data_IF_753216004837
#
_entry.id   IF_753216004837
#
_cell.length_a   1.000
_cell.length_b   1.000
_cell.length_c   1.000
_cell.angle_alpha   90.00
_cell.angle_beta   90.00
_cell.angle_gamma   90.00
#
_symmetry.space_group_name_H-M   'P 1'
#
loop_
_entity.id
_entity.type
_entity.pdbx_description
1 polymer ?
#
# COMPACT_ATOMS: atom_id res chain seq x y z
N UNK A 1 33.03 10.81 -1.96
CA UNK A 1 31.49 10.80 -1.57
C UNK A 1 31.27 12.24 -1.64
N UNK A 2 30.28 12.26 -1.67
CA UNK A 2 29.51 13.74 -1.89
C UNK A 2 28.45 13.96 -0.82
N UNK A 3 29.06 15.54 -1.22
CA UNK A 3 27.96 16.17 0.46
C UNK A 3 27.00 17.04 -0.95
N UNK A 4 25.96 16.99 -0.76
CA UNK A 4 24.42 17.70 -0.97
C UNK A 4 23.73 19.00 0.15
N UNK A 5 23.81 19.96 -0.29
CA UNK A 5 23.06 21.28 0.27
C UNK A 5 21.56 20.56 0.99
N UNK A 6 21.56 21.57 1.96
CA UNK A 6 20.28 21.07 3.44
C UNK A 6 19.40 22.63 3.52
N UNK A 7 18.59 22.36 3.43
CA UNK A 7 17.34 23.11 3.11
C UNK A 7 17.03 23.22 4.07
N UNK A 8 16.93 23.87 5.28
CA UNK A 8 16.08 24.09 6.69
C UNK A 8 14.45 23.66 6.07
N UNK A 9 13.48 23.01 7.42
CA UNK A 9 12.06 22.82 7.24
C UNK A 9 11.51 24.16 7.19
N UNK A 10 12.15 25.58 7.67
CA UNK A 10 11.05 26.49 7.24
C UNK A 10 11.18 27.13 6.03
N UNK A 11 12.71 27.38 5.59
CA UNK A 11 12.83 27.26 4.42
C UNK A 11 12.19 26.61 3.19
N UNK A 12 11.86 25.74 3.44
CA UNK A 12 11.19 24.18 2.36
C UNK A 12 9.86 24.39 2.82
N UNK A 13 9.55 24.83 3.64
CA UNK A 13 7.71 24.85 3.67
C UNK A 13 7.50 26.46 2.61
N UNK A 14 8.42 27.50 3.07
CA UNK A 14 8.05 28.73 2.44
C UNK A 14 7.95 28.98 0.73
N UNK A 15 9.01 27.91 0.68
CA UNK A 15 9.37 27.60 -1.20
C UNK A 15 8.10 26.52 -1.72
N UNK A 16 7.80 25.62 -1.01
CA UNK A 16 6.64 24.66 -1.12
C UNK A 16 5.63 25.47 -1.23
N UNK A 17 4.85 26.32 0.06
CA UNK A 17 3.60 27.40 -0.20
C UNK A 17 3.68 28.47 -1.36
N UNK A 18 5.10 28.74 -1.97
CA UNK A 18 5.09 29.79 -2.59
C UNK A 18 4.73 29.16 -3.83
N UNK A 19 5.92 27.78 -4.68
CA UNK A 19 5.27 27.33 -5.65
C UNK A 19 4.62 26.51 -6.21
N UNK A 20 3.39 25.81 -5.27
CA UNK A 20 2.16 25.09 -5.25
C UNK A 20 1.38 26.41 -5.83
N UNK A 21 1.07 27.54 -5.39
CA UNK A 21 0.07 28.72 -5.69
C UNK A 21 -0.12 28.98 -7.46
N UNK A 22 0.99 28.92 -7.87
CA UNK A 22 1.08 29.05 -9.27
C UNK A 22 0.72 28.16 -10.52
N UNK A 23 0.02 26.93 -9.84
CA UNK A 23 -0.04 25.73 -10.70
C UNK A 23 0.88 24.66 -11.03
N UNK A 24 0.54 23.80 -12.23
CA UNK A 24 1.61 22.81 -12.07
C UNK A 24 2.49 23.19 -13.59
N UNK A 25 1.64 23.79 -14.44
CA UNK A 25 2.29 24.18 -15.48
C UNK A 25 3.72 25.62 -15.23
N UNK A 26 3.30 26.54 -14.05
CA UNK A 26 4.36 26.88 -13.48
C UNK A 26 5.07 26.78 -12.53
N UNK A 27 4.76 26.24 -12.02
CA UNK A 27 5.51 25.17 -11.33
C UNK A 27 6.96 24.19 -11.91
N UNK A 28 6.62 23.80 -12.97
CA UNK A 28 7.59 22.88 -14.10
C UNK A 28 8.41 24.15 -14.63
N UNK A 29 8.09 25.46 -15.05
CA UNK A 29 9.09 26.36 -15.83
C UNK A 29 9.58 26.93 -14.47
N UNK A 30 9.21 27.14 -13.01
CA UNK A 30 9.97 27.23 -11.96
C UNK A 30 11.32 26.54 -11.23
N UNK A 31 11.30 25.03 -12.10
CA UNK A 31 12.37 24.24 -11.10
C UNK A 31 13.98 24.45 -12.53
N UNK A 32 15.03 24.27 -11.88
CA UNK A 32 15.25 24.36 -10.58
C UNK A 32 14.73 25.66 -10.00
N UNK A 33 14.55 25.66 -8.47
CA UNK A 33 14.39 26.65 -7.96
C UNK A 33 15.93 26.84 -6.78
N UNK A 34 16.40 27.52 -7.43
CA UNK A 34 18.16 28.24 -6.67
C UNK A 34 18.15 29.09 -5.68
N UNK A 35 16.94 29.98 -5.46
CA UNK A 35 16.36 30.80 -4.63
C UNK A 35 16.96 30.67 -3.17
N UNK A 36 16.48 29.72 -2.48
CA UNK A 36 16.48 29.68 -1.19
C UNK A 36 17.85 29.64 -0.44
N UNK A 37 18.30 30.15 0.51
CA UNK A 37 19.35 29.51 1.11
C UNK A 37 19.48 28.76 1.50
N UNK A 38 20.93 27.79 1.46
CA UNK A 38 21.06 26.74 1.91
C UNK A 38 22.18 26.44 3.24
N UNK A 39 22.55 25.51 3.31
CA UNK A 39 24.05 25.12 4.46
C UNK A 39 24.75 23.72 3.92
N UNK A 40 25.69 23.36 4.45
CA UNK A 40 26.12 22.50 4.27
C UNK A 40 26.78 22.05 5.40
N UNK A 41 26.96 20.57 5.78
CA UNK A 41 27.72 19.90 7.01
C UNK A 41 29.14 20.78 6.97
N UNK A 42 29.34 21.12 8.12
CA UNK A 42 31.16 21.12 8.05
C UNK A 42 32.04 20.16 8.14
N UNK A 43 31.49 19.21 7.54
CA UNK A 43 32.38 17.58 7.17
C UNK A 43 33.59 18.45 6.04
N UNK A 44 34.58 17.39 5.86
CA UNK A 44 34.99 16.89 4.61
C UNK A 44 34.52 16.35 3.90
N UNK A 45 34.29 16.73 2.08
CA UNK A 45 33.34 15.95 1.26
C UNK A 45 33.51 16.78 -0.08
N UNK A 46 33.51 16.50 -0.90
CA UNK A 46 32.81 17.10 -2.02
C UNK A 46 31.75 17.58 -2.01
N UNK A 47 31.29 18.61 -2.46
CA UNK A 47 29.92 19.20 -2.11
C UNK A 47 29.26 18.63 -4.00
N UNK A 48 28.41 18.21 -4.44
CA UNK A 48 27.48 18.51 -5.18
C UNK A 48 27.77 19.54 -6.64
N UNK A 49 28.28 19.13 -7.50
CA UNK A 49 28.33 20.39 -8.67
C UNK A 49 26.49 20.74 -8.98
N UNK A 50 26.53 22.03 -9.63
CA UNK A 50 24.82 22.19 -9.96
C UNK A 50 24.89 21.46 -11.04
N UNK A 51 26.15 21.20 -12.03
CA UNK A 51 25.85 20.26 -12.94
C UNK A 51 25.48 18.89 -12.56
N UNK A 52 26.17 18.22 -12.07
CA UNK A 52 25.27 17.43 -11.33
C UNK A 52 23.81 17.34 -11.05
N UNK A 53 23.37 18.36 -10.00
CA UNK A 53 22.35 18.54 -9.99
C UNK A 53 21.24 18.41 -11.03
N UNK A 54 22.04 19.01 -11.98
CA UNK A 54 20.96 19.30 -13.40
C UNK A 54 20.46 17.98 -14.12
N UNK A 55 21.89 17.01 -14.32
CA UNK A 55 22.12 16.17 -14.40
C UNK A 55 21.12 15.43 -14.09
N UNK A 56 21.09 15.13 -12.76
CA UNK A 56 19.85 14.56 -11.64
C UNK A 56 18.64 14.50 -12.35
N UNK A 57 18.50 16.19 -12.24
CA UNK A 57 16.69 16.39 -12.78
C UNK A 57 16.69 15.99 -13.98
N UNK A 58 17.50 16.32 -15.16
CA UNK A 58 17.17 16.04 -16.77
C UNK A 58 16.51 14.09 -16.71
N UNK A 59 17.37 13.31 -15.95
CA UNK A 59 17.17 12.23 -16.06
C UNK A 59 15.94 11.93 -15.01
N UNK A 60 15.70 12.05 -13.93
CA UNK A 60 14.56 11.65 -13.46
C UNK A 60 13.32 12.63 -14.40
N UNK A 61 13.50 13.52 -14.97
CA UNK A 61 12.27 14.36 -15.64
C UNK A 61 11.61 13.46 -16.74
N UNK A 62 13.31 13.28 -17.86
CA UNK A 62 12.90 12.09 -18.51
C UNK A 62 12.23 10.73 -18.09
N UNK A 63 13.03 9.93 -17.27
CA UNK A 63 12.03 8.52 -16.39
C UNK A 63 10.53 9.07 -16.20
N UNK A 64 10.15 10.38 -15.87
CA UNK A 64 9.06 10.55 -15.11
C UNK A 64 8.09 10.64 -16.52
N UNK A 65 8.47 11.27 -17.28
CA UNK A 65 7.82 11.47 -18.80
C UNK A 65 7.91 9.91 -19.67
N UNK A 66 8.62 9.34 -19.77
CA UNK A 66 8.55 7.82 -19.92
C UNK A 66 7.20 6.84 -19.31
N UNK A 67 6.99 7.68 -18.36
CA UNK A 67 6.00 6.42 -17.36
C UNK A 67 4.29 7.86 -16.95
N UNK A 68 4.93 8.60 -18.01
CA UNK A 68 3.25 9.41 -18.08
C UNK A 68 3.32 10.95 -17.62
N UNK A 69 4.23 11.44 -17.45
CA UNK A 69 4.46 13.02 -16.98
C UNK A 69 4.41 13.83 -18.28
N UNK A 70 3.89 14.81 -18.28
CA UNK A 70 2.76 15.26 -17.29
C UNK A 70 1.56 15.15 -16.96
N UNK A 71 0.60 13.75 -18.14
CA UNK A 71 -0.46 13.15 -17.79
C UNK A 71 -0.41 11.95 -16.69
N UNK A 72 -1.38 11.35 -16.38
CA UNK A 72 -1.39 10.06 -15.40
C UNK A 72 -0.21 9.57 -15.39
N UNK A 73 0.30 9.23 -14.33
CA UNK A 73 0.81 8.02 -13.78
C UNK A 73 0.54 6.63 -14.17
N UNK A 74 1.17 5.86 -15.22
CA UNK A 74 1.07 4.73 -15.43
C UNK A 74 2.38 3.87 -15.21
N UNK A 75 2.04 2.57 -14.49
CA UNK A 75 2.94 1.74 -14.27
C UNK A 75 3.92 2.28 -13.04
N UNK A 76 3.49 2.72 -11.72
CA UNK A 76 3.92 3.43 -10.88
C UNK A 76 5.40 2.96 -9.94
N UNK A 77 4.47 1.26 -9.82
CA UNK A 77 6.01 0.36 -9.11
C UNK A 77 6.68 0.28 -10.40
N UNK A 78 7.18 0.62 -11.81
CA UNK A 78 8.26 0.43 -12.29
C UNK A 78 8.90 1.41 -12.11
N UNK A 79 7.95 2.71 -12.51
CA UNK A 79 8.46 4.27 -12.09
C UNK A 79 9.56 4.25 -10.98
N UNK A 80 8.96 4.07 -9.47
CA UNK A 80 9.27 4.08 -8.26
C UNK A 80 10.60 2.83 -8.55
N UNK A 81 10.67 1.71 -8.77
CA UNK A 81 11.76 0.76 -8.95
C UNK A 81 12.82 1.22 -9.83
N UNK A 82 12.83 2.31 -10.64
CA UNK A 82 13.81 2.95 -11.44
C UNK A 82 14.07 3.85 -11.12
N UNK A 83 13.40 4.74 -10.96
CA UNK A 83 13.58 5.98 -10.13
C UNK A 83 14.37 5.87 -8.85
N UNK A 84 14.35 4.92 -8.23
CA UNK A 84 15.29 4.22 -6.36
C UNK A 84 16.60 4.32 -7.16
N UNK A 85 16.23 3.05 -8.13
CA UNK A 85 17.90 2.99 -8.72
C UNK A 85 18.53 4.21 -9.66
N UNK A 86 17.81 4.93 -10.12
CA UNK A 86 18.49 6.32 -10.33
C UNK A 86 19.08 7.34 -9.53
N UNK A 87 18.30 7.60 -8.25
CA UNK A 87 18.75 8.50 -7.27
C UNK A 87 19.91 7.82 -6.68
N UNK A 88 19.92 6.52 -6.82
CA UNK A 88 21.08 6.02 -5.43
C UNK A 88 22.40 6.10 -6.27
N UNK A 89 22.13 5.68 -7.67
CA UNK A 89 23.54 5.95 -8.53
C UNK A 89 24.13 7.46 -9.04
N UNK A 90 23.38 8.14 -8.67
CA UNK A 90 23.40 9.52 -9.33
C UNK A 90 23.79 10.38 -8.00
N UNK A 91 23.38 9.56 -6.61
CA UNK A 91 23.66 10.67 -5.41
C UNK A 91 24.41 9.23 -4.96
N UNK A 92 26.02 9.39 -5.19
CA UNK A 92 26.43 8.16 -4.23
C UNK A 92 26.95 8.66 -2.72
N UNK A 93 26.10 9.26 -1.93
CA UNK A 93 26.27 9.79 -0.66
C UNK A 93 26.08 8.50 0.46
N UNK A 94 26.66 9.28 1.48
CA UNK A 94 26.70 8.22 2.51
C UNK A 94 25.23 7.89 3.05
N UNK A 95 25.04 6.86 3.82
CA UNK A 95 24.08 6.97 4.38
C UNK A 95 23.51 7.85 5.76
N UNK A 96 24.80 8.09 6.59
CA UNK A 96 24.81 9.17 7.23
C UNK A 96 24.22 10.75 6.35
N UNK A 97 24.68 11.57 5.47
CA UNK A 97 24.38 12.31 5.08
C UNK A 97 22.99 11.74 3.99
N UNK A 98 22.77 10.66 3.55
CA UNK A 98 21.39 10.68 3.65
C UNK A 98 20.22 10.36 4.49
N UNK A 99 20.79 10.78 5.91
CA UNK A 99 19.82 10.44 7.08
C UNK A 99 19.48 12.10 7.54
N UNK A 100 20.01 13.09 7.11
CA UNK A 100 19.59 14.21 7.07
C UNK A 100 18.35 14.88 6.54
N UNK A 101 17.34 15.48 7.05
CA UNK A 101 15.86 15.84 6.31
C UNK A 101 16.34 16.83 5.53
N UNK A 102 17.12 17.72 5.95
CA UNK A 102 17.36 18.97 4.94
C UNK A 102 18.09 18.89 3.44
N UNK A 103 18.49 17.17 3.73
CA UNK A 103 19.15 17.21 1.92
C UNK A 103 17.49 16.74 1.25
N UNK A 104 17.10 15.69 1.99
CA UNK A 104 16.13 15.47 1.13
C UNK A 104 14.77 16.64 0.79
N UNK A 105 14.48 17.53 2.01
CA UNK A 105 13.80 18.92 1.26
C UNK A 105 14.43 19.72 0.27
N UNK A 106 16.03 20.03 0.04
CA UNK A 106 16.43 20.13 -0.83
C UNK A 106 16.53 19.60 -2.15
N UNK A 107 16.43 18.73 -2.59
CA UNK A 107 16.32 17.65 -3.72
C UNK A 107 14.67 18.06 -4.19
N UNK A 108 13.97 17.66 -3.01
CA UNK A 108 12.66 18.04 -3.56
C UNK A 108 12.21 19.30 -4.04
N UNK A 109 12.15 19.68 -2.77
CA UNK A 109 11.18 21.12 -3.20
C UNK A 109 12.07 22.54 -4.06
N UNK A 110 13.63 22.13 -4.35
CA UNK A 110 14.24 23.10 -4.98
C UNK A 110 14.30 22.60 -6.70
N UNK A 111 14.65 21.65 -6.39
CA UNK A 111 15.22 20.18 -7.33
C UNK A 111 13.58 19.64 -8.72
N UNK A 112 13.18 18.61 -7.85
CA UNK A 112 11.99 17.84 -8.32
C UNK A 112 10.71 18.28 -7.31
N UNK A 113 10.38 19.32 -7.49
CA UNK A 113 9.29 19.58 -7.00
C UNK A 113 7.80 19.19 -8.18
N UNK A 114 8.04 19.68 -8.61
CA UNK A 114 7.26 19.16 -10.18
C UNK A 114 7.15 17.71 -10.56
N UNK A 115 7.88 17.05 -10.27
CA UNK A 115 7.69 15.42 -10.31
C UNK A 115 7.10 14.80 -8.96
N UNK A 116 7.11 15.28 -8.32
CA UNK A 116 6.88 14.93 -6.86
C UNK A 116 4.92 15.50 -7.10
N UNK A 117 4.81 16.93 -7.36
CA UNK A 117 3.50 17.45 -7.24
C UNK A 117 2.56 16.28 -8.60
N UNK A 118 3.71 16.16 -9.83
CA UNK A 118 2.80 15.19 -10.49
C UNK A 118 1.91 13.93 -10.26
N UNK A 119 3.22 13.10 -9.52
CA UNK A 119 2.89 12.13 -8.57
C UNK A 119 1.43 12.13 -7.46
N UNK A 120 2.04 12.78 -7.06
CA UNK A 120 0.82 12.76 -5.65
C UNK A 120 -0.26 13.60 -5.85
N UNK A 121 -0.32 14.86 -6.67
CA UNK A 121 -1.06 16.32 -6.66
C UNK A 121 -0.92 17.40 -5.80
N UNK A 122 -0.68 18.73 -5.92
CA UNK A 122 -0.69 19.54 -5.04
C UNK A 122 -1.13 19.35 -3.83
N UNK A 123 -2.70 18.99 -3.71
CA UNK A 123 -2.61 18.90 -1.95
C UNK A 123 -2.53 17.65 -1.40
N UNK A 124 -1.77 17.31 -1.85
CA UNK A 124 -0.90 16.03 -0.95
C UNK A 124 -0.21 15.88 0.64
N UNK A 125 -0.52 15.19 1.14
CA UNK A 125 0.59 15.49 2.48
C UNK A 125 1.93 16.20 2.49
N UNK A 126 2.43 17.31 3.25
CA UNK A 126 3.27 18.35 2.97
C UNK A 126 4.69 17.34 3.65
N UNK A 127 4.36 16.19 4.49
CA UNK A 127 5.68 15.56 4.59
C UNK A 127 5.83 14.77 3.35
N UNK A 128 5.45 14.40 2.18
CA UNK A 128 5.46 13.71 0.66
C UNK A 128 6.99 14.62 -0.19
N UNK A 129 6.86 16.06 0.40
CA UNK A 129 7.30 16.84 -0.13
C UNK A 129 8.29 17.33 0.33
N UNK A 130 8.66 18.01 1.24
CA UNK A 130 9.93 18.03 3.01
C UNK A 130 9.96 16.71 3.45
N UNK A 131 11.61 16.90 3.90
CA UNK A 131 12.39 15.55 4.02
C UNK A 131 12.06 14.58 5.15
N UNK A 132 10.56 14.42 5.87
CA UNK A 132 10.24 13.37 6.13
C UNK A 132 10.58 12.00 6.04
N UNK A 133 11.04 11.07 7.01
CA UNK A 133 11.97 10.12 6.83
C UNK A 133 11.24 9.05 6.74
N UNK A 134 9.91 9.16 6.62
CA UNK A 134 8.66 7.88 6.16
C UNK A 134 7.89 8.01 5.38
N UNK A 135 7.81 9.69 4.83
CA UNK A 135 6.83 9.93 3.80
C UNK A 135 7.74 10.68 2.66
N UNK A 136 8.51 11.40 2.56
CA UNK A 136 9.26 11.94 1.55
C UNK A 136 9.86 11.17 0.43
N UNK A 137 9.21 11.59 -0.82
CA UNK A 137 9.06 11.00 -1.90
C UNK A 137 10.50 10.43 -2.61
N UNK A 138 11.45 11.11 -2.50
CA UNK A 138 12.67 10.79 -3.26
C UNK A 138 13.21 9.65 -1.92
N UNK A 139 13.23 10.26 -0.85
CA UNK A 139 13.85 9.82 0.55
C UNK A 139 13.59 8.27 0.38
N UNK A 140 12.69 7.45 0.17
CA UNK A 140 12.08 6.59 0.35
C UNK A 140 12.86 5.87 -0.21
N UNK A 141 12.92 6.27 -1.91
CA UNK A 141 12.88 5.52 -3.11
C UNK A 141 14.62 5.31 -2.71
N UNK A 142 15.57 6.42 -2.60
CA UNK A 142 16.68 6.13 -2.45
C UNK A 142 17.03 5.01 -1.18
N UNK A 143 16.26 5.73 0.09
CA UNK A 143 16.42 4.50 1.37
C UNK A 143 16.43 2.70 0.95
N UNK A 144 15.54 2.86 -0.34
CA UNK A 144 15.22 1.49 -0.70
C UNK A 144 16.13 0.53 -1.41
N UNK A 145 16.66 1.62 -2.36
CA UNK A 145 17.77 0.91 -3.35
C UNK A 145 19.00 0.74 -2.50
N UNK A 146 19.38 1.64 -1.24
CA UNK A 146 20.67 1.52 -0.48
C UNK A 146 20.31 0.46 0.00
N UNK A 147 18.83 -0.36 0.92
CA UNK A 147 18.74 -1.33 1.61
C UNK A 147 19.03 -2.47 0.98
N UNK A 148 18.42 -2.95 -0.20
CA UNK A 148 18.30 -3.57 -0.88
C UNK A 148 18.66 -4.02 -1.59
N UNK A 149 19.91 -3.13 -1.97
CA UNK A 149 21.42 -3.17 -2.74
C UNK A 149 20.77 -3.55 -4.28
N UNK A 150 21.91 -3.14 -5.29
CA UNK A 150 21.74 -3.75 -6.80
C UNK A 150 21.01 -4.82 -7.39
N UNK A 151 21.19 -5.96 -6.47
CA UNK A 151 20.85 -7.14 -7.29
C UNK A 151 19.49 -7.70 -6.80
N UNK A 152 18.25 -6.67 -6.28
CA UNK A 152 17.05 -6.91 -6.11
C UNK A 152 16.20 -6.13 -7.17
N UNK A 153 15.74 -6.34 -8.40
CA UNK A 153 15.20 -5.54 -8.92
C UNK A 153 13.78 -4.78 -8.61
N UNK A 154 14.21 -3.71 -8.12
CA UNK A 154 12.96 -3.10 -7.38
C UNK A 154 12.03 -2.72 -8.29
N UNK A 155 11.52 -2.97 -9.48
CA UNK A 155 10.75 -2.93 -10.13
C UNK A 155 9.44 -4.43 -10.26
N UNK A 156 10.10 -4.67 -9.73
CA UNK A 156 9.61 -6.09 -9.46
C UNK A 156 8.85 -6.52 -7.84
N UNK A 157 9.00 -4.74 -6.89
CA UNK A 157 8.34 -4.64 -6.02
C UNK A 157 7.27 -3.71 -5.34
N UNK A 158 6.12 -4.22 -4.91
CA UNK A 158 5.26 -2.95 -5.20
C UNK A 158 5.45 -2.54 -3.64
N UNK A 159 4.97 -1.07 -3.37
CA UNK A 159 4.66 -0.41 -2.42
C UNK A 159 4.35 -0.98 -0.96
N UNK A 160 3.22 -2.29 -1.04
CA UNK A 160 2.97 -2.86 0.39
C UNK A 160 4.14 -3.86 0.50
N UNK A 161 5.46 -4.37 -0.36
CA UNK A 161 6.19 -4.82 -0.08
C UNK A 161 7.01 -4.30 0.55
N UNK A 162 7.43 -3.17 -0.20
CA UNK A 162 8.57 -2.49 0.00
C UNK A 162 8.33 -1.84 1.72
N UNK A 163 6.83 -1.79 2.16
CA UNK A 163 6.40 -0.78 3.42
C UNK A 163 6.97 -2.67 4.35
N UNK A 164 6.23 -4.01 3.43
CA UNK A 164 6.38 -5.03 4.92
C UNK A 164 7.89 -4.99 5.26
N UNK A 165 9.04 -4.42 3.96
CA UNK A 165 10.18 -4.77 4.46
C UNK A 165 11.29 -3.81 5.33
N UNK A 166 11.23 -2.50 4.72
CA UNK A 166 11.04 -1.35 4.76
C UNK A 166 11.00 -0.77 6.28
N UNK A 167 9.22 -0.79 6.56
CA UNK A 167 8.72 -0.10 7.55
C UNK A 167 9.14 -0.92 8.71
N UNK A 168 9.46 -2.16 8.99
CA UNK A 168 9.94 -2.93 9.89
C UNK A 168 11.44 -2.51 10.48
N UNK A 169 11.92 -2.01 11.74
CA UNK A 169 13.19 -1.67 12.17
C UNK A 169 14.44 -3.22 11.90
N UNK A 170 13.58 -4.39 12.59
CA UNK A 170 14.11 -5.15 13.11
C UNK A 170 14.74 -6.24 11.95
N UNK A 171 14.00 -5.65 10.52
CA UNK A 171 14.11 -6.26 9.62
C UNK A 171 15.01 -5.46 8.70
N UNK A 172 14.46 -4.10 8.20
CA UNK A 172 15.48 -3.06 7.61
C UNK A 172 16.57 -2.81 8.39
N UNK A 173 17.16 -2.62 9.44
CA UNK A 173 18.21 -2.50 10.07
C UNK A 173 19.10 -3.75 9.56
N UNK A 174 18.71 -4.63 9.62
CA UNK A 174 20.01 -6.09 8.85
C UNK A 174 19.79 -5.69 7.47
N UNK A 175 20.65 -5.19 6.70
CA UNK A 175 20.74 -5.50 4.76
C UNK A 175 20.99 -7.05 4.79
N UNK A 176 21.25 -7.68 5.22
CA UNK A 176 21.72 -9.04 5.00
C UNK A 176 20.10 -9.72 4.79
N UNK A 177 19.41 -9.74 5.83
CA UNK A 177 18.10 -10.30 6.05
C UNK A 177 17.34 -9.55 5.49
N UNK A 178 16.73 -8.06 5.20
CA UNK A 178 16.37 -7.39 4.08
C UNK A 178 16.08 -7.97 2.85
N UNK A 179 17.85 -8.00 2.31
CA UNK A 179 17.58 -8.44 0.59
C UNK A 179 17.53 -10.06 0.87
N UNK A 180 17.69 -10.47 1.58
CA UNK A 180 17.42 -12.33 1.87
C UNK A 180 15.72 -12.63 1.62
N UNK A 181 14.89 -11.65 2.02
CA UNK A 181 13.77 -11.70 2.36
C UNK A 181 13.34 -11.09 0.99
N UNK A 182 13.64 -10.04 0.35
CA UNK A 182 13.22 -9.52 -0.64
C UNK A 182 13.76 -10.56 -1.72
N UNK A 183 14.74 -11.46 -2.26
CA UNK A 183 15.04 -12.20 -2.87
C UNK A 183 13.99 -13.72 -3.17
N UNK A 184 13.92 -13.96 -1.58
CA UNK A 184 13.11 -15.25 -1.72
C UNK A 184 11.60 -14.75 -1.99
N UNK A 185 11.52 -14.00 -1.39
CA UNK A 185 9.77 -13.68 -2.17
C UNK A 185 9.99 -13.36 -3.39
N UNK A 186 10.69 -12.91 -3.87
CA UNK A 186 10.16 -12.74 -5.72
C UNK A 186 10.99 -14.19 -6.48
N UNK A 187 11.51 -14.72 -5.72
CA UNK A 187 11.54 -16.02 -6.42
C UNK A 187 10.41 -16.90 -6.32
N UNK A 188 9.54 -16.59 -5.16
CA UNK A 188 8.48 -17.85 -5.29
C UNK A 188 7.44 -17.13 -5.91
N UNK A 189 7.22 -15.88 -6.24
CA UNK A 189 6.55 -15.57 -7.50
C UNK A 189 6.67 -15.63 -8.84
N UNK A 190 7.91 -15.56 -9.11
CA UNK A 190 8.36 -16.11 -10.42
C UNK A 190 7.92 -17.46 -10.31
N UNK A 191 7.87 -18.63 -9.30
CA UNK A 191 7.62 -19.89 -9.44
C UNK A 191 6.28 -19.89 -9.33
N UNK A 192 5.04 -18.97 -9.40
CA UNK A 192 3.82 -18.97 -8.49
C UNK A 192 3.01 -20.02 -7.50
N UNK A 193 4.16 -19.47 -6.13
CA UNK A 193 3.87 -20.13 -5.34
C UNK A 193 2.92 -19.69 -4.05
N UNK A 194 1.73 -18.86 -4.89
CA UNK A 194 0.58 -18.82 -4.70
C UNK A 194 -0.37 -17.83 -5.19
N UNK A 195 -1.56 -17.71 -5.24
CA UNK A 195 -2.64 -17.10 -6.01
C UNK A 195 -2.58 -15.67 -5.43
N UNK A 196 -1.97 -15.29 -4.16
CA UNK A 196 -1.64 -14.27 -3.57
C UNK A 196 -0.49 -13.75 -2.86
N UNK A 197 0.03 -13.21 -3.67
CA UNK A 197 1.54 -12.89 -3.38
C UNK A 197 1.17 -11.94 -1.58
N UNK A 198 0.35 -10.85 -1.85
CA UNK A 198 0.74 -10.10 -0.48
C UNK A 198 0.40 -11.06 0.55
N UNK A 199 -0.01 -12.23 0.67
CA UNK A 199 -0.75 -12.82 2.18
C UNK A 199 0.91 -13.44 2.14
N UNK A 200 1.29 -14.35 1.07
CA UNK A 200 2.80 -14.99 1.26
C UNK A 200 3.53 -13.92 2.00
N UNK A 201 3.70 -12.99 1.59
CA UNK A 201 4.71 -11.99 2.33
C UNK A 201 4.20 -11.93 3.83
N UNK A 202 2.79 -11.08 4.18
CA UNK A 202 2.30 -11.11 5.23
C UNK A 202 2.82 -11.85 6.09
N UNK A 203 2.56 -13.18 5.83
CA UNK A 203 2.46 -14.37 6.41
C UNK A 203 3.71 -14.67 7.04
N UNK A 204 4.83 -14.89 5.88
CA UNK A 204 6.21 -14.96 5.87
C UNK A 204 6.86 -13.84 7.06
N UNK A 205 6.92 -12.83 6.85
CA UNK A 205 7.05 -11.96 7.49
C UNK A 205 6.67 -11.57 8.73
N UNK A 206 4.96 -12.44 9.41
CA UNK A 206 4.94 -12.80 10.95
C UNK A 206 5.82 -13.77 11.53
N UNK A 207 5.78 -14.57 10.65
CA UNK A 207 6.44 -15.95 11.40
C UNK A 207 8.24 -15.46 11.35
N UNK A 208 8.87 -14.66 10.58
CA UNK A 208 10.07 -14.12 10.96
C UNK A 208 10.16 -12.88 12.02
N UNK A 209 9.00 -12.26 12.31
CA UNK A 209 9.22 -11.20 13.13
C UNK A 209 9.09 -12.45 14.68
N UNK A 210 8.18 -13.48 14.78
CA UNK A 210 8.11 -14.42 16.07
C UNK A 210 9.74 -14.42 16.14
N UNK A 211 10.80 -14.91 15.83
CA UNK A 211 11.60 -14.93 15.61
C UNK A 211 12.48 -14.33 16.79
N UNK A 212 12.29 -13.37 16.13
CA UNK A 212 13.52 -11.70 16.48
C UNK A 212 13.36 -11.54 17.82
N UNK A 213 12.68 -11.58 18.79
CA UNK A 213 13.08 -12.38 21.01
C UNK A 213 14.29 -13.47 21.26
N UNK A 214 14.10 -14.60 19.76
CA UNK A 214 14.52 -15.35 20.31
C UNK A 214 16.28 -15.66 19.47
N UNK A 215 16.49 -14.51 18.90
CA UNK A 215 17.29 -15.30 17.30
C UNK A 215 17.81 -13.72 16.86
N UNK A 216 19.48 -13.62 17.48
CA UNK A 216 19.89 -11.98 16.86
C UNK A 216 20.00 -12.63 15.36
N UNK A 217 19.30 -12.50 14.53
CA UNK A 217 19.29 -12.25 12.70
C UNK A 217 21.37 -11.81 12.89
N UNK A 218 21.68 -10.94 12.57
CA UNK A 218 23.17 -10.22 12.25
C UNK A 218 23.98 -11.07 12.97
N UNK A 219 24.02 -11.93 14.26
CA UNK A 219 24.65 -13.09 14.39
C UNK A 219 25.31 -14.46 13.61
N UNK A 220 23.95 -14.32 12.67
CA UNK A 220 24.20 -15.33 11.44
C UNK A 220 25.10 -15.66 10.61
N UNK A 221 25.48 -16.45 10.24
CA UNK A 221 25.98 -16.88 9.09
C UNK A 221 24.84 -16.77 7.93
N UNK A 222 25.47 -16.74 6.45
CA UNK A 222 24.87 -16.05 5.46
C UNK A 222 23.41 -17.49 5.11
N UNK A 223 24.00 -18.74 5.18
CA UNK A 223 23.36 -19.81 5.35
C UNK A 223 22.60 -19.78 5.98
N UNK A 224 22.85 -19.86 7.15
CA UNK A 224 21.81 -19.98 8.35
C UNK A 224 20.52 -18.94 8.28
N UNK A 225 20.68 -17.61 7.84
CA UNK A 225 19.82 -16.21 7.39
C UNK A 225 18.88 -16.97 6.47
N UNK A 226 19.82 -17.30 4.83
CA UNK A 226 19.17 -17.89 3.86
C UNK A 226 17.88 -19.07 4.51
N UNK A 227 18.54 -20.02 5.30
CA UNK A 227 17.65 -21.26 5.49
C UNK A 227 16.27 -20.64 7.00
N UNK A 228 16.65 -19.96 7.47
CA UNK A 228 15.66 -19.28 8.28
C UNK A 228 14.49 -18.38 7.14
N UNK A 229 14.85 -17.49 6.74
CA UNK A 229 13.99 -16.78 5.43
C UNK A 229 13.05 -18.05 4.93
N UNK A 230 13.59 -18.81 4.10
CA UNK A 230 13.22 -20.19 2.91
C UNK A 230 12.11 -20.79 4.14
N UNK A 231 12.79 -20.93 5.42
CA UNK A 231 12.14 -21.87 6.26
C UNK A 231 10.08 -21.07 6.47
N UNK A 232 10.25 -19.62 6.65
CA UNK A 232 9.42 -19.00 7.15
C UNK A 232 8.51 -18.27 5.83
N UNK A 233 9.06 -18.49 4.50
CA UNK A 233 8.30 -18.82 3.48
C UNK A 233 7.57 -19.91 3.04
N UNK A 234 8.04 -20.98 3.43
CA UNK A 234 7.45 -22.48 3.09
C UNK A 234 6.51 -22.69 4.03
N UNK A 235 6.57 -22.44 5.25
CA UNK A 235 5.60 -22.65 6.60
C UNK A 235 4.77 -21.71 6.57
N UNK A 236 4.79 -20.25 5.70
CA UNK A 236 3.61 -19.57 5.27
C UNK A 236 2.90 -20.21 3.88
N UNK A 237 3.30 -20.32 2.72
CA UNK A 237 2.69 -21.13 1.72
C UNK A 237 2.38 -22.46 2.01
N UNK A 238 2.38 -23.56 3.21
CA UNK A 238 1.61 -24.32 3.42
C UNK A 238 0.35 -23.80 4.36
N UNK A 239 0.34 -22.52 5.01
CA UNK A 239 -0.60 -22.47 5.73
C UNK A 239 -1.91 -22.28 4.84
N UNK A 240 -1.16 -21.16 3.93
CA UNK A 240 -1.93 -20.78 3.05
C UNK A 240 -2.78 -22.27 1.82
N UNK A 241 -1.65 -22.70 1.75
CA UNK A 241 -2.70 -23.97 0.71
C UNK A 241 -3.48 -24.91 1.93
N UNK A 242 -2.99 -25.33 3.36
CA UNK A 242 -3.79 -25.61 3.97
C UNK A 242 -5.08 -25.06 4.58
N UNK A 243 -5.22 -23.81 3.76
CA UNK A 243 -6.46 -22.94 4.50
C UNK A 243 -7.28 -22.77 3.71
N UNK A 244 -7.52 -23.50 2.86
CA UNK A 244 -8.89 -24.50 2.42
C UNK A 244 -9.54 -25.42 3.34
N UNK A 245 -9.68 -25.12 4.57
CA UNK A 245 -10.63 -25.76 5.73
C UNK A 245 -11.69 -24.88 5.86
N UNK A 246 -12.79 -25.29 5.65
CA UNK A 246 -14.09 -24.97 5.90
C UNK A 246 -14.12 -23.70 7.16
N UNK A 247 -14.90 -22.84 7.08
CA UNK A 247 -15.11 -22.21 8.65
C UNK A 247 -15.34 -23.45 9.89
N UNK A 248 -14.77 -23.34 10.97
CA UNK A 248 -15.25 -24.05 11.76
C UNK A 248 -13.50 -24.56 12.49
N UNK A 249 -12.68 -23.64 12.67
CA UNK A 249 -11.23 -24.09 13.25
C UNK A 249 -11.07 -23.77 14.53
N UNK A 250 -11.46 -23.07 15.46
CA UNK A 250 -11.40 -23.18 16.90
C UNK A 250 -10.71 -24.27 17.49
N UNK A 251 -9.49 -23.63 17.92
CA UNK A 251 -8.24 -24.56 17.91
C UNK A 251 -8.57 -26.28 18.94
N UNK A 252 -8.72 -26.99 18.27
CA UNK A 252 -8.75 -28.35 18.95
C UNK A 252 -7.38 -28.64 18.97
N UNK A 253 -6.99 -29.25 20.28
CA UNK A 253 -5.54 -29.34 20.32
C UNK A 253 -5.78 -31.10 20.03
N UNK A 254 -4.66 -31.59 19.93
CA UNK A 254 -4.71 -33.13 19.27
C UNK A 254 -5.15 -33.98 20.37
N UNK A 255 -5.88 -35.12 20.56
CA UNK A 255 -5.95 -35.65 21.82
C UNK A 255 -4.46 -36.71 22.50
N UNK A 256 -4.52 -36.14 23.51
CA UNK A 256 -3.18 -36.60 24.48
C UNK A 256 -3.56 -38.25 24.38
N UNK A 257 -2.84 -38.88 23.79
CA UNK A 257 -2.31 -40.23 24.50
C UNK A 257 -3.28 -40.14 25.89
N UNK A 258 -3.71 -41.23 26.83
CA UNK A 258 -4.44 -41.22 27.96
C UNK A 258 -3.24 -41.75 28.94
N UNK A 259 -2.79 -40.44 29.61
CA UNK A 259 -1.81 -40.52 30.92
C UNK A 259 -1.79 -41.44 31.89
N UNK A 260 -1.50 -42.44 32.04
CA UNK A 260 -1.14 -43.57 32.90
C UNK A 260 0.14 -43.00 33.69
N UNK A 261 -0.62 -42.60 35.00
CA UNK A 261 0.70 -41.93 35.90
C UNK A 261 0.60 -40.88 35.92
N UNK A 262 0.01 -40.47 37.78
CA UNK A 262 0.37 -39.55 38.87
C UNK A 262 1.86 -39.48 39.05
N UNK A 263 2.62 -38.25 37.82
CA UNK A 263 4.64 -37.95 38.11
C UNK A 263 3.88 -36.50 38.95
N UNK A 264 4.09 -37.33 40.52
CA UNK A 264 4.48 -35.92 41.10
C UNK A 264 5.53 -34.93 40.67
N UNK A 265 5.80 -33.54 40.56
CA UNK A 265 6.53 -32.50 40.43
C UNK A 265 7.58 -32.69 41.44
N UNK A 266 8.84 -32.44 41.34
CA UNK A 266 10.40 -32.99 42.42
C UNK A 266 9.70 -31.21 43.64
N UNK A 267 9.90 -31.00 44.59
CA UNK A 267 9.64 -30.07 45.43
C UNK A 267 11.01 -29.48 44.99
N UNK A 268 10.91 -27.52 44.92
CA UNK A 268 11.41 -26.84 44.29
C UNK A 268 12.84 -26.58 45.77
N UNK A 269 14.48 -26.51 45.07
CA UNK A 269 15.24 -26.24 46.20
C UNK A 269 14.83 -25.31 47.00
N UNK A 270 15.40 -24.99 48.60
CA UNK A 270 15.33 -24.32 49.69
C UNK A 270 14.94 -22.96 49.76
N UNK A 271 15.76 -22.44 48.51
CA UNK A 271 16.03 -21.23 48.44
C UNK A 271 15.50 -20.56 47.03
N UNK A 272 14.56 -20.95 46.49
CA UNK A 272 13.42 -21.22 45.45
C UNK A 272 12.13 -20.15 45.64
N UNK A 273 11.91 -19.03 45.45
CA UNK A 273 11.11 -19.07 45.84
C UNK A 273 9.33 -19.07 44.36
N UNK A 274 8.60 -19.91 44.73
CA UNK A 274 7.90 -20.26 43.82
C UNK A 274 7.17 -19.09 43.68
N UNK A 275 6.41 -18.64 42.53
CA UNK A 275 5.62 -17.64 42.30
C UNK A 275 4.60 -18.13 41.26
N UNK A 276 3.25 -18.25 42.35
CA UNK A 276 2.36 -19.14 41.05
C UNK A 276 1.52 -17.66 39.91
N UNK A 277 1.71 -17.90 39.22
CA UNK A 277 1.60 -17.43 38.07
C UNK A 277 -0.09 -17.41 37.96
N UNK A 278 -0.20 -16.21 38.97
CA UNK A 278 -1.93 -16.33 38.67
C UNK A 278 -2.35 -15.77 37.15
N UNK A 279 -2.46 -17.04 35.99
CA UNK A 279 -3.50 -16.55 35.20
C UNK A 279 -4.44 -16.02 35.66
N UNK A 280 -4.77 -14.27 35.25
CA UNK A 280 -6.09 -14.32 35.21
C UNK A 280 -6.97 -14.97 34.25
N UNK A 281 -7.71 -16.52 34.77
CA UNK A 281 -8.89 -16.73 34.37
C UNK A 281 -9.71 -15.76 34.05
N UNK A 282 -10.09 -15.52 32.45
CA UNK A 282 -10.93 -15.15 32.08
C UNK A 282 -12.08 -15.74 32.23
N UNK A 283 -13.46 -15.00 33.33
CA UNK A 283 -14.30 -16.12 33.75
C UNK A 283 -14.67 -16.89 32.51
N UNK A 284 -14.43 -18.18 32.16
CA UNK A 284 -15.23 -18.98 30.78
C UNK A 284 -16.63 -18.83 31.20
N UNK A 285 -17.44 -18.07 31.17
CA UNK A 285 -19.01 -17.92 31.08
C UNK A 285 -19.03 -19.36 30.18
N UNK A 286 -19.67 -20.35 30.91
CA UNK A 286 -19.95 -21.73 29.96
C UNK A 286 -21.04 -21.29 29.15
N UNK A 287 -20.94 -20.89 28.17
CA UNK A 287 -22.30 -20.46 27.11
C UNK A 287 -22.60 -21.94 26.58
N UNK A 288 -23.56 -22.91 27.68
CA UNK A 288 -24.57 -23.53 27.20
C UNK A 288 -24.80 -23.39 25.68
N UNK A 289 -25.17 -24.62 24.73
CA UNK A 289 -25.69 -24.62 23.62
C UNK A 289 -27.03 -24.45 23.80
N UNK A 290 -27.74 -23.02 24.01
CA UNK A 290 -29.54 -22.77 24.33
C UNK A 290 -29.32 -21.52 23.15
N UNK A 291 -29.95 -22.04 22.19
CA UNK A 291 -30.28 -20.94 21.42
C UNK A 291 -31.21 -19.67 21.55
N UNK A 292 -30.44 -18.82 22.17
CA UNK A 292 -30.81 -17.69 23.15
C UNK A 292 -31.63 -16.78 21.90
N UNK A 293 -33.30 -16.37 22.25
CA UNK A 293 -33.89 -16.09 21.27
C UNK A 293 -33.45 -14.22 21.30
N UNK A 294 -32.73 -13.62 22.06
CA UNK A 294 -31.98 -12.60 22.19
C UNK A 294 -30.95 -12.00 21.29
N UNK A 295 -30.65 -12.76 21.13
CA UNK A 295 -29.41 -12.90 20.06
C UNK A 295 -29.90 -11.77 18.39
N UNK A 296 -30.94 -12.49 17.55
CA UNK A 296 -31.48 -11.83 16.76
C UNK A 296 -31.87 -10.51 16.96
N UNK A 297 -32.55 -10.07 18.47
CA UNK A 297 -33.50 -8.72 18.53
C UNK A 297 -32.18 -7.50 18.78
N UNK A 298 -30.63 -8.18 19.20
CA UNK A 298 -29.83 -7.05 19.44
C UNK A 298 -28.97 -6.83 17.79
N UNK A 299 -29.23 -7.95 16.82
CA UNK A 299 -28.44 -7.76 15.46
C UNK A 299 -29.28 -6.90 14.65
N UNK A 300 -31.04 -6.66 15.26
CA UNK A 300 -32.04 -6.60 13.99
C UNK A 300 -31.55 -4.60 14.74
N UNK A 301 -31.81 -4.38 15.90
CA UNK A 301 -31.41 -3.04 16.54
C UNK A 301 -30.01 -2.25 16.13
N UNK A 302 -28.97 -3.00 15.56
CA UNK A 302 -27.84 -2.51 15.55
C UNK A 302 -28.00 -2.11 13.48
N UNK A 303 -28.35 -3.43 13.23
CA UNK A 303 -29.11 -3.00 11.77
C UNK A 303 -29.47 -1.92 11.50
N UNK A 304 -30.73 -1.30 12.55
CA UNK A 304 -31.58 -0.18 12.16
C UNK A 304 -30.62 1.11 12.57
N UNK A 305 -30.00 1.04 13.78
CA UNK A 305 -29.09 2.25 14.21
C UNK A 305 -27.71 2.25 12.97
N UNK A 306 -27.75 1.44 12.14
CA UNK A 306 -26.82 1.76 10.79
C UNK A 306 -27.64 2.33 9.50
N UNK A 307 -28.55 1.95 9.56
CA UNK A 307 -29.48 2.39 8.53
C UNK A 307 -30.17 4.00 9.02
N UNK A 308 -30.01 4.14 10.28
CA UNK A 308 -30.20 5.66 10.81
C UNK A 308 -29.28 7.19 10.71
N UNK A 309 -27.89 6.62 10.89
CA UNK A 309 -26.81 6.92 10.63
C UNK A 309 -26.79 7.15 9.17
N UNK A 310 -27.33 6.52 8.39
CA UNK A 310 -26.78 6.64 6.74
C UNK A 310 -27.76 7.09 6.56
N UNK A 311 -28.91 7.30 6.91
CA UNK A 311 -30.33 8.47 6.79
C UNK A 311 -29.82 10.14 6.57
N UNK A 312 -29.41 9.74 7.76
CA UNK A 312 -29.34 10.82 8.99
C UNK A 312 -28.04 11.58 7.95
N UNK A 313 -27.07 11.09 7.23
CA UNK A 313 -25.45 11.88 7.34
C UNK A 313 -24.96 11.25 6.04
N UNK A 314 -25.87 10.77 5.03
CA UNK A 314 -25.72 10.14 3.97
C UNK A 314 -24.70 8.51 3.72
N UNK A 315 -23.97 8.44 4.81
CA UNK A 315 -23.48 7.27 4.61
C UNK A 315 -22.96 6.91 6.59
N UNK A 316 -22.42 5.80 6.21
CA UNK A 316 -22.18 5.02 7.29
C UNK A 316 -20.84 4.11 7.77
N UNK A 317 -20.18 4.57 8.38
CA UNK A 317 -18.78 4.27 8.51
C UNK A 317 -18.93 2.53 9.47
N UNK A 318 -17.45 1.98 9.93
CA UNK A 318 -17.48 1.03 10.88
C UNK A 318 -16.97 1.34 12.04
N UNK A 319 -16.18 2.69 12.06
CA UNK A 319 -16.04 3.37 13.50
C UNK A 319 -17.53 4.21 13.62
N UNK A 320 -18.40 4.76 12.86
CA UNK A 320 -19.29 5.55 12.80
C UNK A 320 -20.37 4.60 13.47
N UNK A 321 -20.36 3.27 13.53
CA UNK A 321 -21.68 2.36 14.07
C UNK A 321 -21.16 1.83 15.44
N UNK A 322 -19.71 1.74 15.68
CA UNK A 322 -18.72 1.23 16.85
C UNK A 322 -18.97 2.58 17.41
N UNK A 323 -19.13 3.59 17.33
CA UNK A 323 -19.09 4.77 18.29
C UNK A 323 -20.99 4.80 19.12
N UNK A 324 -21.58 4.06 18.17
CA UNK A 324 -22.70 4.03 18.78
C UNK A 324 -23.60 2.96 19.13
N UNK A 325 -23.52 1.34 18.72
CA UNK A 325 -23.54 0.66 19.14
C UNK A 325 -22.10 -0.32 19.78
N UNK A 326 -22.46 -0.59 20.96
CA UNK A 326 -21.65 -1.50 21.58
C UNK A 326 -21.16 -2.77 21.06
N UNK A 327 -20.01 -2.65 19.85
CA UNK A 327 -20.22 -4.07 18.98
C UNK A 327 -18.64 -3.54 18.73
N UNK A 328 -18.16 -4.88 18.16
CA UNK A 328 -17.40 -5.01 17.61
C UNK A 328 -16.70 -4.82 16.65
N UNK A 329 -15.90 -4.76 16.06
CA UNK A 329 -14.96 -4.50 14.71
C UNK A 329 -15.81 -5.67 13.76
N UNK A 330 -15.86 -7.18 14.12
CA UNK A 330 -16.14 -8.04 13.08
C UNK A 330 -17.94 -8.26 13.10
N UNK A 331 -18.55 -8.02 13.86
CA UNK A 331 -20.29 -8.35 14.24
C UNK A 331 -20.68 -7.09 13.15
N UNK A 332 -19.70 -5.94 13.78
CA UNK A 332 -20.60 -4.45 12.67
C UNK A 332 -19.88 -4.70 10.94
N UNK A 333 -19.15 -5.62 10.74
CA UNK A 333 -18.84 -5.89 9.67
C UNK A 333 -19.72 -7.23 8.97
N UNK A 334 -20.22 -7.96 10.09
CA UNK A 334 -21.29 -9.00 9.78
C UNK A 334 -22.85 -8.60 8.99
N UNK A 335 -23.22 -7.37 10.19
CA UNK A 335 -24.28 -6.22 9.88
C UNK A 335 -24.61 -5.72 8.57
N UNK A 336 -22.87 -4.84 8.12
CA UNK A 336 -23.23 -4.45 6.97
C UNK A 336 -23.24 -5.23 5.90
N UNK A 337 -22.70 -6.55 5.92
CA UNK A 337 -22.74 -8.00 4.67
C UNK A 337 -24.34 -8.17 4.65
N UNK A 338 -24.87 -8.44 5.76
CA UNK A 338 -26.61 -8.28 6.08
C UNK A 338 -27.11 -7.73 5.19
N UNK A 339 -27.22 -6.46 5.73
CA UNK A 339 -28.07 -5.05 4.73
C UNK A 339 -27.20 -4.72 3.27
N UNK A 340 -25.59 -4.86 3.21
CA UNK A 340 -25.60 -5.35 1.85
C UNK A 340 -26.36 -6.65 0.72
N UNK A 341 -26.31 -7.85 1.58
CA UNK A 341 -26.90 -8.97 0.97
C UNK A 341 -28.41 -8.59 0.91
N UNK A 342 -29.09 -7.81 1.60
CA UNK A 342 -30.50 -7.38 1.42
C UNK A 342 -30.65 -6.39 0.95
N UNK A 343 -29.61 -5.42 0.04
CA UNK A 343 -29.65 -4.74 -0.84
C UNK A 343 -30.12 -3.40 -0.32
N UNK A 344 -30.27 -2.60 0.99
CA UNK A 344 -30.55 -1.99 1.95
C UNK A 344 -29.28 -1.42 1.79
N UNK A 345 -28.26 -1.65 1.73
CA UNK A 345 -26.96 -0.64 1.76
C UNK A 345 -26.02 -1.07 0.47
N UNK A 346 -25.07 0.03 -0.01
CA UNK A 346 -24.15 -0.43 -1.17
C UNK A 346 -22.57 0.62 -0.84
N UNK A 347 -21.77 -0.37 -0.48
CA UNK A 347 -20.49 -0.04 -0.54
C UNK A 347 -20.30 0.59 -1.19
N UNK A 348 -19.66 2.44 -0.78
CA UNK A 348 -18.76 3.07 -1.81
C UNK A 348 -17.25 3.62 -1.08
N UNK A 349 -16.31 4.02 -2.05
CA UNK A 349 -15.20 4.53 -1.54
C UNK A 349 -14.06 3.48 -1.36
N UNK A 350 -12.99 3.55 -2.03
CA UNK A 350 -11.94 3.33 -1.76
C UNK A 350 -10.24 3.66 -1.27
N UNK A 351 -10.94 5.34 -1.72
CA UNK A 351 -9.76 7.00 -1.46
C UNK A 351 -9.88 7.10 0.32
N UNK A 352 -10.47 7.01 0.82
CA UNK A 352 -10.85 8.02 1.93
C UNK A 352 -11.69 7.00 3.05
N UNK A 353 -11.11 5.87 3.10
CA UNK A 353 -11.80 4.46 3.79
C UNK A 353 -13.44 3.65 3.32
N UNK A 354 -13.57 2.76 3.73
CA UNK A 354 -14.59 2.07 3.01
C UNK A 354 -15.83 2.82 3.59
N UNK A 355 -17.09 2.69 3.18
CA UNK A 355 -18.10 3.45 3.75
C UNK A 355 -19.50 2.78 3.16
N UNK A 356 -20.80 3.04 3.52
CA UNK A 356 -21.83 2.27 2.95
C UNK A 356 -22.84 3.31 3.24
N UNK A 357 -23.90 3.59 1.91
CA UNK A 357 -24.78 4.36 1.62
C UNK A 357 -25.66 3.90 1.39
N UNK A 358 -27.29 4.27 1.47
CA UNK A 358 -28.66 3.11 1.17
C UNK A 358 -28.75 3.70 -0.31
N UNK A 359 -28.94 2.96 -1.15
CA UNK A 359 -29.18 3.19 -2.29
C UNK A 359 -30.42 3.98 -2.98
N UNK A 360 -30.06 5.01 -3.89
CA UNK A 360 -31.36 5.92 -4.28
C UNK A 360 -32.55 5.20 -5.17
N UNK A 361 -34.06 5.22 -4.42
CA UNK A 361 -35.07 4.77 -5.62
C UNK A 361 -35.10 4.93 -7.14
N UNK A 362 -33.82 5.80 -7.29
CA UNK A 362 -34.42 6.10 -9.05
C UNK A 362 -32.80 5.24 -9.49
N UNK A 363 -32.21 4.52 -8.93
CA UNK A 363 -31.59 3.42 -9.93
C UNK A 363 -31.93 2.33 -9.67
N UNK A 364 -32.50 1.78 -8.87
CA UNK A 364 -32.97 0.18 -8.92
C UNK A 364 -33.86 -0.46 -10.01
N UNK A 365 -34.42 0.79 -10.89
CA UNK A 365 -35.40 0.68 -12.09
C UNK A 365 -34.80 -0.04 -13.05
N UNK A 366 -33.47 0.51 -12.69
CA UNK A 366 -32.28 0.40 -14.51
C UNK A 366 -31.99 -1.82 -14.30
N UNK A 367 -31.62 -2.23 -13.42
CA UNK A 367 -31.18 -3.60 -12.74
C UNK A 367 -32.28 -4.53 -13.21
N UNK A 368 -33.24 -4.55 -13.26
CA UNK A 368 -34.74 -5.40 -13.33
C UNK A 368 -35.53 -5.42 -14.74
N UNK A 369 -34.70 -5.78 -15.77
CA UNK A 369 -35.84 -5.75 -17.38
C UNK A 369 -35.23 -7.37 -17.48
N UNK A 370 -36.45 -8.31 -17.85
CA UNK A 370 -36.25 -9.56 -18.17
C UNK A 370 -35.48 -9.90 -19.35
N UNK A 371 -35.28 -10.70 -19.24
CA UNK A 371 -34.03 -11.16 -20.75
C UNK A 371 -34.74 -11.43 -22.19
N UNK A 372 -34.15 -10.60 -23.27
CA UNK A 372 -34.45 -10.77 -24.31
C UNK A 372 -34.36 -11.65 -25.22
N UNK A 373 -35.32 -12.15 -25.99
CA UNK A 373 -35.23 -13.48 -26.53
C UNK A 373 -34.45 -13.51 -27.98
N UNK A 374 -34.14 -14.50 -28.21
CA UNK A 374 -33.36 -14.46 -29.65
C UNK A 374 -33.88 -13.51 -31.07
N UNK A 375 -33.28 -13.13 -32.23
CA UNK A 375 -33.84 -12.42 -32.86
C UNK A 375 -33.61 -13.10 -34.28
N UNK A 376 -34.59 -13.02 -34.76
CA UNK A 376 -35.14 -13.49 -36.42
C UNK A 376 -36.26 -13.23 -36.79
N UNK A 377 -37.07 -12.81 -38.45
CA UNK A 377 -36.57 -11.41 -38.86
C UNK A 377 -37.54 -11.24 -39.35
N UNK A 378 -37.62 -9.62 -39.76
CA UNK A 378 -38.75 -9.05 -40.55
C UNK A 378 -38.24 -7.97 -41.49
N UNK A 379 -39.19 -8.33 -42.70
CA UNK A 379 -39.17 -7.36 -44.14
C UNK A 379 -39.75 -5.96 -44.01
N UNK A 380 -39.06 -5.60 -45.20
CA UNK A 380 -38.94 -4.02 -46.07
C UNK A 380 -40.80 -3.83 -45.64
N UNK A 381 -40.70 -2.40 -46.45
CA UNK A 381 -41.27 -1.69 -47.78
C UNK A 381 -40.22 -0.80 -48.09
N UNK A 382 -39.69 -0.33 -49.16
CA UNK A 382 -40.17 0.38 -50.46
C UNK A 382 -40.07 2.11 -50.71
N UNK A 383 -39.52 2.72 -51.55
CA UNK A 383 -39.39 4.44 -51.59
C UNK A 383 -39.49 5.12 -52.07
N UNK A 384 -39.01 6.40 -51.82
CA UNK A 384 -39.32 7.33 -52.99
C UNK A 384 -37.88 8.67 -52.99
N UNK A 385 -37.20 8.52 -54.11
CA UNK A 385 -36.52 9.51 -55.17
C UNK A 385 -36.49 10.62 -54.17
N UNK A 386 -35.26 11.69 -54.99
CA UNK A 386 -34.76 12.71 -53.96
C UNK A 386 -35.31 14.21 -54.43
N UNK A 387 -34.21 15.30 -53.56
CA UNK A 387 -33.84 16.71 -54.22
C UNK A 387 -32.41 16.89 -54.36
N UNK A 388 -32.09 18.05 -55.23
CA UNK A 388 -30.38 18.12 -55.53
C UNK A 388 -30.18 19.29 -55.09
N UNK A 389 -28.74 19.24 -54.54
CA UNK A 389 -27.98 20.67 -54.80
C UNK A 389 -26.80 19.60 -54.08
N UNK A 390 -25.38 20.26 -54.41
CA UNK A 390 -24.71 20.98 -55.33
C UNK A 390 -23.42 21.47 -54.61
N UNK A 391 -22.60 20.78 -55.44
CA UNK A 391 -20.98 21.75 -55.15
C UNK A 391 -20.27 21.36 -54.43
N UNK A 392 -19.41 20.32 -54.14
CA UNK A 392 -18.17 19.72 -53.99
C UNK A 392 -17.33 18.90 -54.14
N UNK A 393 -17.86 17.53 -55.02
CA UNK A 393 -17.29 16.64 -55.66
C UNK A 393 -16.62 16.39 -57.11
N UNK A 394 -16.67 17.84 -57.50
CA UNK A 394 -16.02 17.23 -58.68
C UNK A 394 -14.77 18.29 -59.00
N UNK A 395 -13.82 18.52 -58.04
CA UNK A 395 -12.32 19.12 -58.23
C UNK A 395 -11.69 18.22 -58.60
N UNK A 396 -11.56 16.68 -58.49
CA UNK A 396 -10.50 15.87 -58.21
C UNK A 396 -10.26 14.63 -59.41
N UNK A 397 -11.10 14.96 -60.37
CA UNK A 397 -10.61 14.05 -61.84
C UNK A 397 -9.97 14.98 -62.95
N UNK A 398 -10.08 15.92 -63.14
CA UNK A 398 -9.30 16.48 -64.03
C UNK A 398 -7.84 17.01 -64.22
N UNK A 399 -6.62 16.60 -63.56
CA UNK A 399 -5.66 16.99 -63.64
C UNK A 399 -4.59 15.97 -64.29
N UNK A 400 -5.31 16.09 -65.49
CA UNK A 400 -3.54 15.00 -66.58
C UNK A 400 -4.52 15.57 -67.58
N UNK A 401 -4.18 16.75 -68.40
CA UNK A 401 -3.62 16.55 -69.85
C UNK A 401 -3.64 18.46 -70.33
N UNK A 402 -2.24 18.51 -70.71
CA UNK A 402 -1.33 19.52 -70.94
C UNK A 402 -0.77 20.88 -70.07
#
# INVERSE_FOLDING_TARGET
MIIVPRLDRQAADAVLERLLKDGPVALRAAMPDESPAVTYPPTSGTRISDEQLRDLRTAMVKLASEYGMPGPLVRSQEFEGRAARLLHQQLPMTPHEAAHEGVWSYLTCCWLLDVAVWRFGPDADKRRFIGDINRNTFRRMWWRAEVLGEQIDLTQLGEDELVNIMERPTIAADRRLARAVAREFLARVDRGATESRMLLMREAMKRLLRLTPFLAFPALTDDALQQIVENSFNAAAAGLAGDAIPEGGRHRLPPQPAASGTAVAPPASPNVVTIQQMTISESTEQASSAVDPNTSDDFDTVAQVALDIARRTGRVTNEGLRAVAPITADEARAVFRALMDDGRLVRRGVKLGTHYVIPDLKEVAGAMAPPRPASAPEHAPAPTVPDRSGAAALRRLLRRDR
#
